data_IF_547543979199
#
_entry.id   IF_547543979199
#
_cell.length_a   1.000
_cell.length_b   1.000
_cell.length_c   1.000
_cell.angle_alpha   90.00
_cell.angle_beta   90.00
_cell.angle_gamma   90.00
#
_symmetry.space_group_name_H-M   'P 1'
#
loop_
_entity.id
_entity.type
_entity.pdbx_description
1 polymer ?
#
# COMPACT_ATOMS: atom_id res chain seq x y z
N UNK A 1 31.82 -35.91 -28.89
CA UNK A 1 30.84 -35.75 -29.78
C UNK A 1 31.03 -34.44 -30.38
N UNK A 2 32.91 -34.43 -31.46
CA UNK A 2 32.93 -33.04 -32.19
C UNK A 2 33.97 -33.42 -33.67
N UNK A 3 33.32 -34.87 -33.93
CA UNK A 3 34.24 -35.03 -34.83
C UNK A 3 33.30 -35.52 -36.60
N UNK A 4 31.81 -35.56 -35.71
CA UNK A 4 30.88 -35.21 -37.29
C UNK A 4 30.96 -33.96 -37.89
N UNK A 5 30.94 -33.07 -37.39
CA UNK A 5 30.70 -31.84 -38.13
C UNK A 5 31.12 -31.64 -39.47
N UNK A 6 32.83 -32.26 -39.52
CA UNK A 6 32.98 -30.99 -40.66
C UNK A 6 33.49 -32.01 -41.61
N UNK A 7 32.55 -33.37 -42.40
CA UNK A 7 32.22 -33.80 -43.41
C UNK A 7 31.11 -33.06 -44.87
N UNK A 8 30.55 -32.34 -44.20
CA UNK A 8 30.00 -31.33 -45.08
C UNK A 8 29.95 -29.77 -45.60
N UNK A 9 31.68 -29.39 -45.17
CA UNK A 9 31.51 -28.16 -45.15
C UNK A 9 32.03 -27.88 -47.27
N UNK A 10 31.38 -27.36 -47.82
CA UNK A 10 31.80 -26.68 -49.43
C UNK A 10 31.40 -25.52 -49.29
N UNK A 11 32.78 -25.17 -49.13
CA UNK A 11 33.12 -24.00 -49.42
C UNK A 11 32.80 -23.42 -50.70
N UNK A 12 32.02 -22.44 -50.87
CA UNK A 12 31.72 -21.75 -52.59
C UNK A 12 32.26 -20.50 -51.73
N UNK A 13 33.18 -19.81 -52.62
CA UNK A 13 33.84 -18.42 -52.86
C UNK A 13 32.80 -18.26 -53.56
N UNK A 14 32.25 -16.59 -53.06
CA UNK A 14 31.29 -15.97 -54.15
C UNK A 14 32.48 -14.60 -53.92
N UNK A 15 32.01 -13.89 -54.98
CA UNK A 15 32.70 -12.93 -54.88
C UNK A 15 31.80 -11.38 -55.75
N UNK A 16 32.00 -10.75 -55.12
CA UNK A 16 30.80 -9.27 -54.99
C UNK A 16 30.46 -8.90 -53.73
N UNK A 17 29.68 -8.06 -53.31
CA UNK A 17 29.40 -7.58 -52.15
C UNK A 17 28.25 -8.64 -51.47
N UNK A 18 28.62 -9.08 -49.89
CA UNK A 18 27.48 -9.66 -49.93
C UNK A 18 26.99 -8.54 -48.38
N UNK A 19 25.45 -9.20 -48.39
CA UNK A 19 24.65 -8.51 -47.04
C UNK A 19 24.37 -9.93 -45.94
N UNK A 20 25.41 -9.64 -44.98
CA UNK A 20 24.98 -10.67 -43.65
C UNK A 20 23.64 -9.88 -42.87
N UNK A 21 22.78 -10.50 -42.89
CA UNK A 21 21.58 -10.52 -41.87
C UNK A 21 21.59 -11.81 -40.59
N UNK A 22 22.39 -11.48 -39.81
CA UNK A 22 22.49 -11.94 -38.26
C UNK A 22 21.14 -11.62 -37.67
N UNK A 23 20.58 -12.56 -36.93
CA UNK A 23 19.78 -12.31 -36.47
C UNK A 23 19.93 -12.85 -35.00
N UNK A 24 20.58 -12.04 -33.91
CA UNK A 24 20.46 -12.94 -32.90
C UNK A 24 19.83 -12.87 -31.96
N UNK A 25 19.31 -14.23 -30.94
CA UNK A 25 18.02 -13.59 -29.70
C UNK A 25 18.82 -14.33 -28.76
N UNK A 26 18.91 -13.43 -28.08
CA UNK A 26 19.66 -13.61 -26.57
C UNK A 26 17.99 -13.39 -25.54
N UNK A 27 18.35 -14.66 -25.12
CA UNK A 27 16.77 -15.06 -23.81
C UNK A 27 17.14 -13.77 -22.53
N UNK A 28 16.35 -13.51 -22.69
CA UNK A 28 16.56 -11.68 -21.41
C UNK A 28 16.53 -13.37 -20.05
N UNK A 29 17.59 -13.24 -19.35
CA UNK A 29 17.99 -13.49 -18.09
C UNK A 29 16.73 -13.09 -17.21
N UNK A 30 16.05 -13.90 -16.67
CA UNK A 30 14.49 -13.43 -15.58
C UNK A 30 15.36 -12.53 -14.86
N UNK A 31 15.04 -11.44 -15.36
CA UNK A 31 15.13 -10.45 -14.32
C UNK A 31 14.25 -10.90 -12.98
N UNK A 32 14.72 -11.06 -11.87
CA UNK A 32 13.73 -12.03 -10.97
C UNK A 32 12.69 -11.01 -10.34
N UNK A 33 11.40 -11.37 -11.03
CA UNK A 33 10.38 -10.57 -10.62
C UNK A 33 9.52 -10.17 -9.69
N UNK A 34 9.12 -9.45 -9.29
CA UNK A 34 8.42 -8.90 -7.99
C UNK A 34 7.52 -10.45 -7.45
N UNK A 35 8.27 -11.21 -6.58
CA UNK A 35 7.69 -12.35 -6.52
C UNK A 35 6.02 -12.22 -5.47
N UNK A 36 5.33 -13.53 -5.34
CA UNK A 36 3.88 -13.41 -4.81
C UNK A 36 4.59 -13.90 -3.26
N UNK A 37 4.29 -12.94 -2.32
CA UNK A 37 4.21 -12.54 -1.38
C UNK A 37 3.24 -13.90 -0.38
N UNK A 38 3.50 -15.25 -0.40
CA UNK A 38 2.90 -16.15 -0.08
C UNK A 38 2.97 -16.51 2.07
N UNK A 39 1.93 -16.48 2.41
CA UNK A 39 2.15 -16.76 4.06
C UNK A 39 3.22 -17.10 4.46
N UNK A 40 4.17 -17.93 4.04
CA UNK A 40 5.13 -19.18 4.48
C UNK A 40 6.57 -17.93 4.48
N UNK A 41 6.16 -17.32 3.37
CA UNK A 41 7.30 -16.07 3.01
C UNK A 41 7.33 -14.77 3.77
N UNK A 42 6.33 -14.53 4.21
CA UNK A 42 5.66 -13.17 5.02
C UNK A 42 6.48 -13.66 6.29
N UNK A 43 5.83 -14.80 7.02
CA UNK A 43 6.58 -15.16 8.07
C UNK A 43 8.15 -15.34 8.34
N UNK A 44 8.39 -15.94 7.07
CA UNK A 44 10.32 -15.64 6.95
C UNK A 44 10.63 -14.15 6.88
N UNK A 45 9.99 -13.71 6.22
CA UNK A 45 10.53 -11.82 6.66
C UNK A 45 10.05 -11.08 7.54
N UNK A 46 8.97 -11.33 8.43
CA UNK A 46 8.67 -11.06 10.05
C UNK A 46 9.40 -11.51 10.43
N UNK A 47 10.35 -12.74 10.56
CA UNK A 47 11.30 -13.60 11.70
C UNK A 47 12.72 -12.41 11.51
N UNK A 48 12.79 -12.26 10.22
CA UNK A 48 13.93 -11.74 10.01
C UNK A 48 13.98 -10.46 10.35
N UNK A 49 12.89 -9.84 10.12
CA UNK A 49 12.74 -8.43 10.48
C UNK A 49 12.49 -8.23 12.08
N UNK A 50 12.72 -8.93 13.03
CA UNK A 50 12.24 -9.53 13.92
C UNK A 50 13.75 -9.64 14.85
N UNK A 51 14.61 -10.19 14.17
CA UNK A 51 16.37 -10.53 14.35
C UNK A 51 16.56 -9.01 13.73
N UNK A 52 16.61 -8.35 12.86
CA UNK A 52 16.90 -7.27 12.52
C UNK A 52 16.41 -5.89 13.39
N UNK A 53 15.08 -5.53 14.26
CA UNK A 53 14.93 -4.86 15.33
C UNK A 53 15.54 -5.69 16.61
N UNK A 54 15.84 -6.95 16.71
CA UNK A 54 16.32 -7.19 18.35
C UNK A 54 18.22 -6.37 18.12
N UNK A 55 18.21 -6.88 17.00
CA UNK A 55 19.64 -5.86 16.62
C UNK A 55 20.21 -4.33 16.97
N UNK A 56 19.09 -3.79 16.39
CA UNK A 56 19.00 -2.14 16.38
C UNK A 56 17.79 -1.60 17.22
N UNK A 57 18.10 -1.06 18.66
CA UNK A 57 17.50 -0.80 19.74
C UNK A 57 16.90 0.63 19.05
N UNK A 58 17.61 1.38 18.53
CA UNK A 58 17.39 2.58 18.19
C UNK A 58 15.87 3.00 17.25
N UNK A 59 15.90 1.20 16.59
CA UNK A 59 14.66 1.40 15.39
C UNK A 59 13.60 1.25 15.90
N UNK A 60 12.26 1.52 16.04
CA UNK A 60 11.33 1.40 16.64
C UNK A 60 9.91 1.64 15.48
N UNK A 61 9.68 0.36 15.15
CA UNK A 61 8.46 0.66 14.08
C UNK A 61 7.16 -0.50 14.48
N UNK A 62 6.11 0.53 14.10
CA UNK A 62 4.80 -0.10 15.16
C UNK A 62 4.51 -1.32 13.68
N UNK A 63 3.00 -1.85 14.54
CA UNK A 63 2.52 -2.88 13.75
C UNK A 63 2.46 -2.72 12.23
N UNK A 64 1.28 -1.65 11.49
CA UNK A 64 1.08 -1.34 10.52
C UNK A 64 2.21 -1.11 9.70
N UNK A 65 3.28 -0.32 10.19
CA UNK A 65 4.66 -0.53 8.89
C UNK A 65 5.23 -1.74 9.00
N UNK A 66 5.43 -2.61 10.19
CA UNK A 66 6.01 -4.03 10.33
C UNK A 66 5.36 -5.10 9.60
N UNK A 67 3.90 -4.85 9.47
CA UNK A 67 3.41 -6.16 8.34
C UNK A 67 3.40 -5.35 6.79
N UNK A 68 3.76 -4.20 6.32
CA UNK A 68 3.70 -3.81 5.04
C UNK A 68 5.12 -4.48 4.29
N UNK A 69 6.04 -3.25 5.62
CA UNK A 69 7.76 -4.33 5.56
C UNK A 69 7.58 -5.84 5.32
N UNK A 70 6.97 -6.48 6.28
CA UNK A 70 7.21 -7.93 5.85
C UNK A 70 6.42 -8.33 4.46
N UNK A 71 5.45 -7.81 4.04
CA UNK A 71 4.76 -7.91 2.80
C UNK A 71 6.05 -7.67 1.59
N UNK A 72 6.72 -6.74 1.48
CA UNK A 72 7.04 -5.43 1.06
C UNK A 72 8.31 -6.53 0.51
N UNK A 73 9.02 -7.39 1.64
CA UNK A 73 10.12 -8.03 1.93
C UNK A 73 10.00 -9.63 1.00
N UNK A 74 8.75 -9.71 1.79
CA UNK A 74 8.27 -11.17 0.84
C UNK A 74 8.11 -11.36 -0.72
N UNK A 75 7.92 -10.14 -1.27
CA UNK A 75 8.27 -10.19 -2.74
C UNK A 75 9.69 -9.60 -3.19
N UNK A 76 10.49 -9.26 -2.38
CA UNK A 76 11.52 -9.07 -3.08
C UNK A 76 12.77 -10.43 -3.26
N UNK A 77 13.00 -10.58 -4.25
CA UNK A 77 14.01 -11.31 -4.44
C UNK A 77 15.13 -12.12 -3.82
N UNK A 78 15.32 -12.86 -3.42
CA UNK A 78 16.41 -13.33 -2.19
C UNK A 78 18.12 -12.75 -2.25
N UNK A 79 18.45 -11.89 -3.23
CA UNK A 79 19.44 -11.33 -3.14
C UNK A 79 19.46 -10.02 -2.83
N UNK A 80 18.02 -9.32 -2.27
CA UNK A 80 17.71 -8.32 -1.88
C UNK A 80 18.35 -8.25 -0.41
N UNK A 81 19.36 -7.38 -0.14
CA UNK A 81 19.32 -6.79 1.09
C UNK A 81 18.33 -6.70 2.04
N UNK A 82 19.22 -6.89 3.50
CA UNK A 82 17.49 -6.82 4.38
C UNK A 82 17.87 -5.17 4.49
N UNK A 83 16.98 -4.40 4.59
CA UNK A 83 17.05 -3.08 4.77
C UNK A 83 16.27 -2.49 5.43
N UNK A 84 15.91 -1.20 6.38
CA UNK A 84 15.04 0.01 6.82
C UNK A 84 14.15 -0.11 5.09
N UNK A 85 13.38 0.31 4.70
CA UNK A 85 12.16 0.98 4.22
C UNK A 85 12.27 2.21 3.90
N UNK A 86 12.83 2.90 2.86
CA UNK A 86 12.42 4.44 2.83
C UNK A 86 11.87 5.12 2.16
N UNK A 87 10.29 3.90 1.74
CA UNK A 87 9.03 4.62 0.65
C UNK A 87 8.65 5.56 1.71
N UNK A 88 8.10 6.48 1.11
CA UNK A 88 6.36 7.04 0.73
C UNK A 88 5.82 6.36 1.76
N UNK A 89 5.26 5.56 1.57
CA UNK A 89 4.16 5.15 2.55
C UNK A 89 4.48 3.81 3.59
N UNK A 90 5.65 3.65 3.41
CA UNK A 90 6.28 3.64 4.71
C UNK A 90 6.35 4.03 5.64
N UNK A 91 6.61 5.45 5.66
CA UNK A 91 6.47 6.55 5.97
C UNK A 91 5.21 6.83 6.85
N UNK A 92 4.83 6.90 6.16
CA UNK A 92 2.81 6.93 5.80
C UNK A 92 2.04 6.07 7.14
N UNK A 93 2.71 4.55 7.08
CA UNK A 93 2.63 3.71 7.88
C UNK A 93 3.04 3.88 9.53
N UNK A 94 3.81 4.33 9.25
CA UNK A 94 4.95 4.99 10.51
C UNK A 94 4.60 5.90 11.17
N UNK A 95 3.38 6.68 10.54
CA UNK A 95 2.78 7.97 11.17
C UNK A 95 1.40 7.21 11.37
N UNK A 96 0.58 6.68 10.95
CA UNK A 96 -0.15 5.75 11.34
C UNK A 96 -0.02 4.83 13.11
N UNK A 97 1.00 4.08 12.79
CA UNK A 97 1.65 3.73 14.38
C UNK A 97 1.44 4.35 15.50
N UNK A 98 2.05 6.03 15.03
CA UNK A 98 2.05 6.99 16.09
C UNK A 98 0.55 7.38 16.26
N UNK A 99 -0.39 7.30 15.67
CA UNK A 99 -1.30 8.02 15.53
C UNK A 99 -2.09 6.94 16.31
N UNK A 100 -2.09 5.88 15.97
CA UNK A 100 -2.70 4.85 16.98
C UNK A 100 -2.25 4.58 18.39
N UNK A 101 -0.76 4.79 18.78
CA UNK A 101 -0.40 4.79 20.03
C UNK A 101 -0.63 6.13 20.60
N UNK A 102 -0.77 7.41 20.23
CA UNK A 102 -1.35 8.05 20.79
C UNK A 102 -2.94 8.39 21.31
N UNK A 103 -3.68 7.67 20.10
CA UNK A 103 -5.13 7.43 20.84
C UNK A 103 -5.16 6.37 21.78
N UNK A 104 -4.26 5.62 21.88
CA UNK A 104 -3.94 4.72 22.87
C UNK A 104 -3.62 4.99 24.15
N UNK A 105 -3.07 6.40 24.20
CA UNK A 105 -2.82 6.83 25.42
C UNK A 105 -3.80 7.39 26.15
N UNK A 106 -4.57 8.06 24.83
CA UNK A 106 -6.23 9.22 25.72
C UNK A 106 -6.97 8.83 25.96
N UNK A 107 -7.17 6.73 25.39
CA UNK A 107 -8.37 6.24 25.57
C UNK A 107 -8.51 5.25 26.74
N UNK A 108 -7.31 5.20 27.24
CA UNK A 108 -7.48 4.23 28.72
C UNK A 108 -8.34 5.13 30.04
N UNK A 109 -9.30 5.86 29.36
CA UNK A 109 -10.30 5.97 30.05
C UNK A 109 -11.57 4.97 29.83
N UNK A 110 -11.26 3.82 31.12
CA UNK A 110 -12.18 2.96 31.42
C UNK A 110 -13.67 3.22 30.89
N UNK A 111 -13.74 2.20 29.89
CA UNK A 111 -15.19 2.28 28.93
C UNK A 111 -15.44 2.82 29.12
N UNK A 112 -15.44 4.09 28.14
CA UNK A 112 -15.83 5.28 28.04
C UNK A 112 -17.59 5.22 27.90
N UNK A 113 -18.08 5.43 29.19
CA UNK A 113 -19.49 5.67 29.63
C UNK A 113 -19.98 6.67 28.69
N UNK A 114 -21.00 6.40 27.56
CA UNK A 114 -22.05 7.75 27.17
C UNK A 114 -23.32 7.83 27.43
N UNK A 115 -23.55 8.70 27.62
CA UNK A 115 -24.60 9.36 27.69
C UNK A 115 -25.66 9.57 26.59
N UNK A 116 -26.39 8.29 26.07
CA UNK A 116 -27.21 8.78 25.12
C UNK A 116 -28.54 9.24 25.16
N UNK A 117 -29.31 9.97 24.53
CA UNK A 117 -30.75 10.59 24.16
C UNK A 117 -31.38 9.70 23.64
N UNK A 118 -32.37 8.76 24.12
CA UNK A 118 -33.41 7.70 23.36
C UNK A 118 -34.69 8.29 24.10
N UNK A 119 -35.58 7.86 23.03
CA UNK A 119 -36.87 7.57 22.42
C UNK A 119 -37.16 6.72 22.19
N UNK A 120 -38.59 5.50 23.02
CA UNK A 120 -38.90 4.22 22.70
C UNK A 120 -40.39 4.73 22.48
N UNK A 121 -40.89 4.31 21.02
CA UNK A 121 -42.18 4.39 20.70
C UNK A 121 -42.81 6.03 20.33
N UNK A 122 -41.62 6.52 20.48
CA UNK A 122 -42.50 8.65 20.72
C UNK A 122 -42.96 8.89 22.29
N UNK A 123 -42.32 7.69 23.15
CA UNK A 123 -42.27 8.51 24.24
C UNK A 123 -41.50 9.47 24.75
N UNK A 124 -41.30 10.01 26.17
CA UNK A 124 -40.41 11.04 26.72
C UNK A 124 -38.90 10.75 26.38
N UNK A 125 -38.37 11.35 25.58
CA UNK A 125 -36.34 11.47 25.67
C UNK A 125 -35.98 10.87 27.35
N UNK A 126 -35.44 9.80 27.01
CA UNK A 126 -34.67 9.40 28.30
C UNK A 126 -33.09 9.56 27.96
N UNK A 127 -32.49 9.76 28.77
CA UNK A 127 -30.83 9.49 29.25
C UNK A 127 -30.61 7.94 29.51
N UNK A 128 -30.03 7.21 28.69
CA UNK A 128 -29.53 6.20 29.24
C UNK A 128 -28.09 6.51 29.07
N UNK A 129 -26.68 5.84 29.64
CA UNK A 129 -25.62 5.52 29.76
C UNK A 129 -25.06 4.32 29.33
N UNK A 130 -24.51 3.78 28.19
CA UNK A 130 -23.80 2.64 28.06
C UNK A 130 -22.60 2.56 28.06
N UNK A 131 -22.07 1.42 28.01
CA UNK A 131 -20.67 1.41 27.79
C UNK A 131 -20.16 1.18 26.50
N UNK A 132 -19.69 1.94 25.78
CA UNK A 132 -19.35 2.58 24.22
C UNK A 132 -18.97 0.85 23.62
N UNK A 133 -17.56 0.15 24.07
CA UNK A 133 -17.42 -1.02 23.64
C UNK A 133 -18.50 -2.15 23.72
N UNK A 134 -19.19 -2.45 24.40
CA UNK A 134 -20.56 -3.29 24.34
C UNK A 134 -21.36 -2.75 23.31
N UNK A 135 -21.63 -1.70 23.36
CA UNK A 135 -22.57 -0.96 22.27
C UNK A 135 -22.27 -1.51 20.99
N UNK A 136 -20.66 -1.18 20.48
CA UNK A 136 -20.28 -1.14 19.64
C UNK A 136 -20.17 -2.75 19.63
N UNK A 137 -20.06 -3.55 20.19
CA UNK A 137 -19.91 -5.07 19.79
C UNK A 137 -21.38 -5.81 19.26
N UNK A 138 -22.54 -5.11 20.50
CA UNK A 138 -24.25 -5.03 19.39
C UNK A 138 -24.37 -4.83 18.18
N UNK A 139 -23.68 -3.55 18.16
CA UNK A 139 -24.19 -3.10 16.58
C UNK A 139 -23.19 -3.61 15.31
N UNK A 140 -21.84 -4.44 16.11
CA UNK A 140 -21.20 -4.78 15.13
C UNK A 140 -20.17 -3.87 14.48
N UNK A 141 -19.76 -2.73 14.74
CA UNK A 141 -18.88 -1.52 14.34
C UNK A 141 -17.77 -1.97 15.18
N UNK A 142 -17.00 -0.88 14.75
CA UNK A 142 -15.56 -0.59 14.68
C UNK A 142 -15.01 -0.44 16.26
N UNK A 143 -14.27 -1.25 17.22
CA UNK A 143 -13.79 -0.68 18.49
C UNK A 143 -13.22 1.08 18.71
N UNK A 144 -12.81 1.65 17.24
CA UNK A 144 -11.80 2.47 17.05
C UNK A 144 -13.20 3.74 16.24
N UNK A 145 -13.03 4.79 16.62
CA UNK A 145 -14.07 6.18 16.29
C UNK A 145 -13.47 6.13 14.39
N UNK A 146 -14.30 5.84 13.38
CA UNK A 146 -14.45 5.99 11.76
C UNK A 146 -13.44 7.33 11.62
N UNK A 147 -14.67 8.34 12.45
CA UNK A 147 -14.12 9.72 12.20
C UNK A 147 -13.09 10.04 13.12
N UNK A 148 -11.99 9.38 12.99
CA UNK A 148 -10.80 10.33 13.33
C UNK A 148 -10.90 11.75 12.90
N UNK A 149 -10.96 12.36 14.58
CA UNK A 149 -10.40 14.18 14.39
C UNK A 149 -9.19 14.13 13.45
N UNK A 150 -9.59 14.78 12.30
CA UNK A 150 -8.34 15.02 11.15
C UNK A 150 -9.53 14.86 9.78
N UNK A 151 -10.35 13.66 9.47
CA UNK A 151 -10.56 13.11 8.05
C UNK A 151 -11.53 14.06 7.44
N UNK A 152 -11.88 15.37 8.47
CA UNK A 152 -13.58 16.19 7.93
C UNK A 152 -13.22 17.64 8.58
N UNK A 153 -11.77 17.51 9.47
CA UNK A 153 -12.12 18.73 10.17
C UNK A 153 -12.05 20.13 9.79
N UNK A 154 -11.61 19.91 8.91
CA UNK A 154 -11.21 20.98 7.72
C UNK A 154 -11.56 21.39 6.07
N UNK A 155 -13.30 20.36 6.16
CA UNK A 155 -14.27 20.09 4.69
C UNK A 155 -15.02 21.12 5.01
N UNK A 156 -14.70 21.94 4.59
CA UNK A 156 -15.50 23.61 4.07
C UNK A 156 -16.15 23.04 2.75
N UNK A 157 -17.12 22.95 1.97
CA UNK A 157 -18.16 22.64 0.79
C UNK A 157 -17.45 23.63 0.63
N UNK A 158 -17.38 24.29 -0.68
CA UNK A 158 -16.96 24.90 -1.68
C UNK A 158 -18.59 25.35 -1.65
N UNK A 159 -18.68 27.38 -1.56
CA UNK A 159 -19.78 28.09 -1.60
C UNK A 159 -20.17 27.87 -3.11
N UNK A 160 -21.88 27.59 -3.10
CA UNK A 160 -22.08 27.31 -4.31
C UNK A 160 -22.28 28.71 -5.58
N UNK A 161 -21.84 28.58 -6.06
CA UNK A 161 -21.68 30.04 -7.25
C UNK A 161 -22.87 30.88 -6.75
N UNK A 162 -22.64 31.63 -6.50
CA UNK A 162 -24.48 32.25 -6.58
C UNK A 162 -24.42 32.78 -7.70
N UNK A 163 -23.94 32.80 -9.20
CA UNK A 163 -23.48 33.54 -10.34
C UNK A 163 -23.60 31.74 -11.30
N UNK A 164 -24.78 31.82 -12.34
CA UNK A 164 -24.52 30.52 -13.54
C UNK A 164 -23.38 30.79 -13.77
N UNK A 165 -22.37 30.37 -13.80
CA UNK A 165 -20.68 30.29 -14.98
C UNK A 165 -21.35 29.59 -15.92
N UNK A 166 -21.18 31.02 -17.06
CA UNK A 166 -21.34 29.96 -18.74
C UNK A 166 -20.13 29.00 -19.06
N UNK A 167 -20.75 28.31 -19.78
CA UNK A 167 -19.81 26.99 -20.26
C UNK A 167 -19.20 27.66 -20.69
N UNK A 168 -17.76 28.55 -21.08
CA UNK A 168 -16.63 29.25 -22.02
C UNK A 168 -15.87 28.14 -22.71
N UNK A 169 -16.02 26.54 -22.03
CA UNK A 169 -15.08 25.60 -22.28
C UNK A 169 -15.10 25.23 -23.74
N UNK A 170 -15.94 25.47 -24.93
CA UNK A 170 -16.53 24.94 -26.31
C UNK A 170 -15.83 25.41 -27.19
N UNK A 171 -15.42 26.67 -27.02
CA UNK A 171 -15.48 27.89 -28.30
C UNK A 171 -14.19 27.84 -28.87
N UNK A 172 -13.14 27.28 -29.32
CA UNK A 172 -11.71 27.05 -29.83
C UNK A 172 -11.50 25.55 -30.75
N UNK A 173 -12.34 25.14 -31.45
CA UNK A 173 -11.30 24.47 -32.62
C UNK A 173 -12.58 24.72 -34.10
N UNK A 174 -12.93 25.86 -33.88
CA UNK A 174 -13.31 26.56 -35.48
C UNK A 174 -11.96 27.73 -35.97
N UNK A 175 -10.84 27.42 -36.46
CA UNK A 175 -10.49 28.10 -37.95
C UNK A 175 -8.67 27.50 -38.04
N UNK A 176 -9.06 26.46 -38.83
CA UNK A 176 -7.98 25.58 -39.87
C UNK A 176 -8.38 25.79 -41.01
N UNK A 177 -7.93 27.19 -41.59
CA UNK A 177 -8.09 27.57 -42.66
C UNK A 177 -6.95 28.26 -43.63
#
# INVERSE_FOLDING_TARGET
MLAQAQTNYKQKTFDGPFVVHLLMYTAKEVSQGIRRATPTRIAEAAEAINSYLAERQDVRVGDIARTHWAISQARQPDDVGFTLPESATFRQMQHLDAMSASSHEGDREEGVYRTLTVSLNGSRDMQLTFIIEELRAVLQLPNYSLITEGLFSNFQPPREPSVNIEDINHLSDQRRG
#
